data_IF_277848517806
#
_entry.id   IF_277848517806
#
_cell.length_a   1.000
_cell.length_b   1.000
_cell.length_c   1.000
_cell.angle_alpha   90.00
_cell.angle_beta   90.00
_cell.angle_gamma   90.00
#
_symmetry.space_group_name_H-M   'P 1'
#
loop_
_entity.id
_entity.type
_entity.pdbx_description
1 polymer ?
#
# COMPACT_ATOMS: atom_id res chain seq x y z
N UNK A 1 -22.98 -1.32 -19.51
CA UNK A 1 -23.29 -1.42 -17.93
C UNK A 1 -24.67 -2.46 -18.32
N UNK A 2 -24.29 -3.70 -17.87
CA UNK A 2 -25.72 -4.90 -17.32
C UNK A 2 -26.19 -4.52 -16.25
N UNK A 3 -27.64 -4.83 -16.28
CA UNK A 3 -28.06 -4.78 -15.11
C UNK A 3 -28.94 -5.57 -15.03
N UNK A 4 -28.97 -6.38 -13.83
CA UNK A 4 -29.72 -7.76 -13.37
C UNK A 4 -30.25 -7.70 -12.13
N UNK A 5 -31.69 -8.55 -11.91
CA UNK A 5 -32.33 -8.21 -10.67
C UNK A 5 -32.05 -9.73 -9.99
N UNK A 6 -31.38 -9.63 -8.95
CA UNK A 6 -31.73 -10.92 -8.59
C UNK A 6 -32.33 -11.12 -7.00
N UNK A 7 -33.21 -12.21 -6.25
CA UNK A 7 -33.34 -11.97 -5.34
C UNK A 7 -32.22 -12.92 -3.97
N UNK A 8 -32.01 -12.78 -2.67
CA UNK A 8 -31.30 -13.78 -1.74
C UNK A 8 -30.99 -15.00 -2.73
N UNK A 9 -30.28 -15.69 -2.31
CA UNK A 9 -29.49 -16.42 -2.43
C UNK A 9 -29.55 -17.10 -3.92
N UNK A 10 -29.82 -16.20 -5.09
CA UNK A 10 -29.30 -16.35 -6.15
C UNK A 10 -27.45 -15.48 -6.95
N UNK A 11 -27.20 -16.31 -7.79
CA UNK A 11 -25.57 -16.14 -7.71
C UNK A 11 -25.69 -15.59 -9.78
N UNK A 12 -24.62 -14.76 -9.67
CA UNK A 12 -24.77 -14.23 -10.96
C UNK A 12 -22.71 -14.44 -10.88
N UNK A 13 -22.98 -15.21 -12.42
CA UNK A 13 -21.33 -15.82 -12.76
C UNK A 13 -20.52 -14.84 -13.68
N UNK A 14 -19.60 -14.24 -13.78
CA UNK A 14 -18.71 -13.64 -14.60
C UNK A 14 -17.68 -14.59 -15.24
N UNK A 15 -17.65 -14.76 -16.12
CA UNK A 15 -16.59 -15.39 -17.18
C UNK A 15 -16.79 -17.04 -16.06
N UNK A 16 -15.49 -17.18 -15.95
CA UNK A 16 -15.53 -19.12 -15.69
C UNK A 16 -14.83 -19.40 -13.97
N UNK A 17 -14.78 -18.03 -13.73
CA UNK A 17 -13.71 -17.97 -11.89
C UNK A 17 -14.63 -16.61 -11.10
N UNK A 18 -15.66 -16.40 -11.18
CA UNK A 18 -15.79 -14.98 -10.53
C UNK A 18 -17.72 -15.34 -10.18
N UNK A 19 -17.84 -15.48 -9.37
CA UNK A 19 -19.55 -15.51 -8.98
C UNK A 19 -19.89 -14.54 -7.55
N UNK A 20 -20.85 -14.18 -7.14
CA UNK A 20 -21.57 -12.70 -7.08
C UNK A 20 -22.59 -13.77 -6.30
N UNK A 21 -23.28 -13.66 -5.15
CA UNK A 21 -23.92 -14.26 -4.66
C UNK A 21 -24.66 -13.33 -3.76
N UNK A 22 -26.06 -13.11 -3.59
CA UNK A 22 -26.91 -12.27 -3.06
C UNK A 22 -27.23 -12.62 -1.61
N UNK A 23 -26.58 -12.59 -0.55
CA UNK A 23 -26.70 -13.09 0.48
C UNK A 23 -28.05 -12.47 1.55
N UNK A 24 -27.82 -11.58 1.23
CA UNK A 24 -29.11 -10.64 2.26
C UNK A 24 -29.52 -9.05 1.82
N UNK A 25 -30.57 -8.77 1.63
CA UNK A 25 -31.17 -7.39 1.54
C UNK A 25 -31.34 -7.22 2.94
N UNK A 26 -31.14 -6.12 3.54
CA UNK A 26 -31.92 -5.37 4.52
C UNK A 26 -31.63 -3.77 4.81
N UNK A 27 -32.53 -3.48 5.24
CA UNK A 27 -32.45 -1.66 5.20
C UNK A 27 -32.05 -0.70 3.96
N UNK A 28 -31.70 -1.28 2.67
CA UNK A 28 -31.35 -0.85 1.70
C UNK A 28 -29.80 -0.93 1.35
N UNK A 29 -29.59 -1.89 2.03
CA UNK A 29 -28.03 -2.39 1.88
C UNK A 29 -28.50 -3.89 1.65
N UNK A 30 -27.96 -3.95 0.81
CA UNK A 30 -27.43 -5.43 0.18
C UNK A 30 -25.87 -6.22 0.68
N UNK A 31 -25.88 -7.64 1.71
CA UNK A 31 -24.86 -8.38 1.27
C UNK A 31 -24.51 -8.77 0.23
N UNK A 32 -23.35 -9.02 -0.48
CA UNK A 32 -22.95 -10.03 -1.61
C UNK A 32 -21.66 -10.48 -0.94
N UNK A 33 -21.51 -11.86 -1.52
CA UNK A 33 -20.58 -12.66 -1.44
C UNK A 33 -19.72 -12.42 -2.87
N UNK A 34 -18.76 -12.52 -2.32
CA UNK A 34 -17.76 -12.54 -4.12
C UNK A 34 -16.71 -13.63 -3.74
N UNK A 35 -16.86 -14.45 -4.93
CA UNK A 35 -15.85 -15.87 -4.95
C UNK A 35 -15.51 -15.81 -5.88
N UNK A 36 -13.87 -15.41 -5.92
CA UNK A 36 -13.17 -15.11 -7.17
C UNK A 36 -11.58 -15.83 -6.61
N UNK A 37 -10.78 -16.44 -7.66
CA UNK A 37 -9.54 -16.94 -7.89
C UNK A 37 -8.83 -15.96 -7.10
N UNK A 38 -7.48 -16.16 -6.27
CA UNK A 38 -6.68 -15.24 -5.35
C UNK A 38 -5.62 -14.38 -6.77
N UNK A 39 -6.01 -14.46 -8.12
CA UNK A 39 -5.21 -13.94 -9.04
C UNK A 39 -6.18 -12.59 -9.56
N UNK A 40 -7.61 -12.52 -9.13
CA UNK A 40 -8.17 -11.38 -9.30
C UNK A 40 -8.58 -11.22 -7.72
N UNK A 41 -8.02 -9.45 -7.52
CA UNK A 41 -8.31 -8.81 -6.29
C UNK A 41 -9.90 -8.29 -6.36
N UNK A 42 -10.04 -8.47 -5.77
CA UNK A 42 -11.55 -7.91 -4.90
C UNK A 42 -10.89 -6.73 -3.95
N UNK A 43 -11.61 -5.44 -4.24
CA UNK A 43 -11.98 -4.52 -3.54
C UNK A 43 -12.87 -3.58 -3.50
N UNK A 44 -13.24 -3.20 -2.59
CA UNK A 44 -14.42 -2.47 -2.42
C UNK A 44 -13.76 -0.83 -3.37
N UNK A 45 -14.60 -0.20 -4.02
CA UNK A 45 -14.28 0.96 -5.02
C UNK A 45 -13.86 2.16 -4.31
N UNK A 46 -14.62 2.35 -3.00
CA UNK A 46 -13.98 3.83 -2.63
C UNK A 46 -12.63 3.69 -1.81
N UNK A 47 -11.92 1.98 -1.30
CA UNK A 47 -10.64 2.05 -1.11
C UNK A 47 -9.72 1.84 -2.47
N UNK A 48 -10.08 1.62 -3.40
CA UNK A 48 -9.33 1.36 -4.84
C UNK A 48 -9.02 2.55 -5.05
N UNK A 49 -10.13 3.69 -5.57
CA UNK A 49 -10.13 5.10 -5.86
C UNK A 49 -9.17 5.62 -5.15
N UNK A 50 -8.81 5.72 -3.84
CA UNK A 50 -8.29 6.83 -2.48
C UNK A 50 -6.70 6.10 -3.13
N UNK A 51 -6.37 4.65 -3.47
CA UNK A 51 -5.10 4.43 -3.47
C UNK A 51 -4.75 4.97 -5.14
N UNK A 52 -5.53 4.60 -5.94
CA UNK A 52 -5.27 5.26 -7.07
C UNK A 52 -4.90 6.51 -6.77
N UNK A 53 -5.23 7.81 -6.66
CA UNK A 53 -5.38 8.93 -6.07
C UNK A 53 -4.08 9.44 -5.26
N UNK A 54 -3.80 8.81 -3.95
CA UNK A 54 -2.45 8.48 -3.48
C UNK A 54 -1.32 8.02 -4.39
N UNK A 55 -1.52 7.53 -4.98
CA UNK A 55 -0.12 6.72 -5.76
C UNK A 55 0.05 8.00 -6.99
N UNK A 56 -0.70 8.52 -7.24
CA UNK A 56 -0.58 9.54 -8.12
C UNK A 56 -0.41 10.73 -8.03
N UNK A 57 -0.50 11.31 -6.32
CA UNK A 57 0.06 12.54 -5.82
C UNK A 57 1.51 12.03 -5.52
N UNK A 58 1.77 10.99 -4.64
CA UNK A 58 2.86 10.39 -4.65
C UNK A 58 4.30 10.01 -5.43
N UNK A 59 3.66 10.13 -7.14
CA UNK A 59 3.91 10.09 -8.41
C UNK A 59 4.43 11.28 -8.98
N UNK A 60 4.19 12.44 -8.21
CA UNK A 60 4.53 13.30 -8.50
C UNK A 60 5.93 14.59 -7.57
N UNK A 61 6.63 13.63 -7.27
CA UNK A 61 7.84 14.55 -6.74
C UNK A 61 8.80 15.15 -7.62
N UNK A 62 8.93 16.47 -7.37
CA UNK A 62 9.61 16.95 -7.57
C UNK A 62 11.29 17.24 -7.81
N UNK A 63 11.94 16.74 -8.48
CA UNK A 63 12.96 16.07 -8.32
C UNK A 63 14.14 17.37 -7.40
N UNK A 64 14.20 18.58 -6.73
CA UNK A 64 14.53 19.30 -6.17
C UNK A 64 14.37 18.98 -5.00
N UNK A 65 13.08 18.67 -4.49
CA UNK A 65 12.77 17.97 -2.83
C UNK A 65 13.47 16.35 -3.29
N UNK A 66 13.99 15.69 -4.26
CA UNK A 66 14.37 14.59 -3.69
C UNK A 66 15.85 14.88 -3.36
N UNK A 67 16.24 15.95 -4.26
CA UNK A 67 17.77 16.05 -3.89
C UNK A 67 18.40 16.74 -2.62
N UNK A 68 17.40 17.10 -1.99
CA UNK A 68 17.21 17.60 -0.70
C UNK A 68 17.08 16.61 0.51
N UNK A 69 16.25 15.66 0.29
CA UNK A 69 16.22 14.45 1.12
C UNK A 69 17.61 13.65 1.26
N UNK A 70 18.22 13.34 0.01
CA UNK A 70 19.29 12.63 -0.11
C UNK A 70 20.77 13.32 0.31
N UNK A 71 20.63 15.10 0.52
CA UNK A 71 21.93 15.41 0.97
C UNK A 71 21.46 14.97 2.74
N UNK A 72 20.74 15.10 3.30
CA UNK A 72 20.53 14.90 4.73
C UNK A 72 20.85 13.63 4.90
N UNK A 73 20.30 12.55 4.53
CA UNK A 73 20.43 10.95 4.78
C UNK A 73 21.87 10.89 4.71
N UNK A 74 22.65 11.50 3.69
CA UNK A 74 24.33 10.77 4.10
C UNK A 74 24.50 11.63 5.24
N UNK A 75 24.13 13.07 5.79
CA UNK A 75 25.23 13.52 6.68
C UNK A 75 24.74 12.44 8.12
N UNK A 76 23.58 12.21 8.43
CA UNK A 76 23.13 10.96 9.65
C UNK A 76 23.58 10.06 9.67
N UNK A 77 24.32 9.06 8.64
CA UNK A 77 24.86 7.73 8.41
C UNK A 77 26.26 7.97 9.04
N UNK A 78 27.03 9.19 8.71
CA UNK A 78 28.41 9.81 8.82
C UNK A 78 28.58 10.18 10.22
N UNK A 79 27.40 10.52 10.30
CA UNK A 79 27.57 11.31 12.35
C UNK A 79 27.94 9.83 13.07
N UNK A 80 27.36 8.78 12.99
CA UNK A 80 27.40 8.31 13.77
C UNK A 80 28.86 6.89 13.78
N UNK A 81 29.51 6.95 12.58
CA UNK A 81 30.65 6.70 12.20
C UNK A 81 32.17 7.69 12.85
N UNK A 82 31.91 8.95 12.81
CA UNK A 82 32.76 9.43 13.43
C UNK A 82 32.82 9.56 14.60
N UNK A 83 31.95 9.62 15.48
CA UNK A 83 31.94 9.21 16.89
C UNK A 83 32.31 8.17 17.22
N UNK A 84 32.43 7.29 16.72
CA UNK A 84 32.49 6.06 17.21
C UNK A 84 34.68 5.68 16.75
N UNK A 85 34.64 6.16 15.75
CA UNK A 85 36.11 6.87 15.68
C UNK A 85 37.23 7.61 16.40
N UNK A 86 36.87 8.33 17.10
CA UNK A 86 37.46 9.28 18.31
C UNK A 86 37.63 8.58 19.71
N UNK A 87 37.16 8.07 19.95
CA UNK A 87 36.55 6.80 21.33
C UNK A 87 37.76 5.80 21.14
N UNK A 88 38.38 5.63 19.80
CA UNK A 88 39.12 4.60 19.79
C UNK A 88 40.60 4.88 19.38
N UNK A 89 41.12 5.97 19.01
CA UNK A 89 42.13 6.48 19.19
C UNK A 89 42.97 7.57 20.35
N UNK A 90 41.99 7.33 21.59
CA UNK A 90 42.28 7.64 22.97
C UNK A 90 42.86 6.63 23.79
N UNK A 91 42.46 5.53 23.45
CA UNK A 91 43.32 4.11 24.13
C UNK A 91 44.46 3.53 23.68
N UNK A 92 45.07 4.28 22.10
CA UNK A 92 46.14 3.63 21.92
C UNK A 92 47.02 3.95 22.18
N UNK A 93 46.78 5.58 22.74
CA UNK A 93 47.80 6.45 22.77
C UNK A 93 48.50 6.06 24.40
N UNK A 94 48.75 5.59 25.55
CA UNK A 94 48.54 5.03 26.30
C UNK A 94 49.71 3.95 26.84
N UNK A 95 49.85 3.20 25.77
CA UNK A 95 51.04 2.20 25.45
C UNK A 95 52.17 2.03 24.81
N UNK A 96 52.36 2.93 25.07
CA UNK A 96 54.02 2.79 24.51
C UNK A 96 54.80 3.93 25.72
#
# INVERSE_FOLDING_TARGET
MLVLSRKVGEVVTIGNSIEITVISYDRGVVRLGINAPKSIAVHRKEIYDKIAETNKESSNVEFDMLKDLLKNTTISSLGSVKNKLEHLAIHNKKKE
#
